data_IF_325344422986
#
_entry.id   IF_325344422986
#
_cell.length_a   1.000
_cell.length_b   1.000
_cell.length_c   1.000
_cell.angle_alpha   90.00
_cell.angle_beta   90.00
_cell.angle_gamma   90.00
#
_symmetry.space_group_name_H-M   'P 1'
#
loop_
_entity.id
_entity.type
_entity.pdbx_description
1 polymer ?
#
# COMPACT_ATOMS: atom_id res chain seq x y z
N UNK A 1 6.11 15.72 -5.17
CA UNK A 1 5.89 14.55 -4.74
C UNK A 1 4.44 14.56 -4.22
N UNK A 2 3.30 14.10 -4.38
CA UNK A 2 2.06 13.69 -3.69
C UNK A 2 2.07 11.80 -3.75
N UNK A 3 1.71 11.64 -2.49
CA UNK A 3 1.55 10.05 -2.38
C UNK A 3 0.12 9.75 -1.74
N UNK A 4 0.26 8.79 -2.00
CA UNK A 4 -1.05 7.62 -1.63
C UNK A 4 -0.83 6.26 -1.29
N UNK A 5 -1.22 6.02 0.03
CA UNK A 5 -1.02 4.62 0.72
C UNK A 5 -2.67 4.08 1.20
N UNK A 6 -3.56 3.07 1.17
CA UNK A 6 -4.84 2.79 1.33
C UNK A 6 -4.54 1.41 1.23
N UNK A 7 -5.13 0.75 2.02
CA UNK A 7 -5.47 -0.73 2.63
C UNK A 7 -7.38 -0.62 1.82
N UNK A 8 -7.01 -1.10 0.52
CA UNK A 8 -8.39 -0.86 0.10
C UNK A 8 -9.88 -1.96 0.69
N UNK A 9 -9.07 -2.93 1.00
CA UNK A 9 -10.09 -4.24 1.33
C UNK A 9 -11.11 -4.55 -0.44
N UNK A 10 -10.81 -3.39 -1.37
CA UNK A 10 -11.25 -3.80 -2.67
C UNK A 10 -13.05 -4.31 -3.05
N UNK A 11 -13.18 -5.07 -3.37
CA UNK A 11 -14.74 -5.73 -3.35
C UNK A 11 -15.21 -6.49 -2.48
N UNK A 12 -14.18 -6.08 -1.04
CA UNK A 12 -15.07 -7.26 -0.12
C UNK A 12 -16.07 -6.16 0.85
N UNK A 13 -15.68 -4.17 0.21
CA UNK A 13 -16.75 -3.51 0.65
C UNK A 13 -18.51 -3.32 0.29
N UNK A 14 -18.86 -3.37 1.18
CA UNK A 14 -20.50 -2.53 1.18
C UNK A 14 -20.02 -1.39 -0.05
N UNK A 15 -21.12 -1.63 -0.70
CA UNK A 15 -21.10 -0.88 -2.07
C UNK A 15 -19.79 -0.51 -2.76
N UNK A 16 -19.15 -1.71 -2.60
CA UNK A 16 -17.90 -1.65 -3.50
C UNK A 16 -17.73 -0.52 -4.85
N UNK A 17 -18.70 -0.37 -5.96
CA UNK A 17 -18.42 0.41 -6.82
C UNK A 17 -18.72 1.50 -6.90
N UNK A 18 -19.62 2.14 -5.30
CA UNK A 18 -19.49 3.69 -5.28
C UNK A 18 -18.53 4.17 -4.47
N UNK A 19 -17.36 3.15 -4.15
CA UNK A 19 -16.31 3.27 -3.37
C UNK A 19 -15.15 3.38 -3.97
N UNK A 20 -15.23 2.67 -5.04
CA UNK A 20 -14.50 2.19 -6.46
C UNK A 20 -14.50 3.54 -7.02
N UNK A 21 -15.36 4.35 -7.30
CA UNK A 21 -15.48 5.43 -8.26
C UNK A 21 -15.39 7.06 -7.23
N UNK A 22 -15.45 6.72 -6.21
CA UNK A 22 -15.30 8.14 -5.23
C UNK A 22 -13.63 7.81 -4.87
N UNK A 23 -13.17 7.00 -4.85
CA UNK A 23 -11.69 6.51 -4.78
C UNK A 23 -10.83 7.18 -6.20
N UNK A 24 -11.54 6.58 -6.99
CA UNK A 24 -11.33 7.34 -8.67
C UNK A 24 -11.46 8.78 -9.00
N UNK A 25 -12.64 9.19 -7.96
CA UNK A 25 -12.49 11.00 -8.37
C UNK A 25 -11.33 11.52 -7.09
N UNK A 26 -11.08 11.23 -6.34
CA UNK A 26 -9.75 11.25 -5.84
C UNK A 26 -8.88 11.64 -6.44
N UNK A 27 -8.45 10.61 -6.81
CA UNK A 27 -7.05 10.05 -7.80
C UNK A 27 -6.98 11.23 -8.92
N UNK A 28 -8.16 11.62 -9.72
CA UNK A 28 -8.18 12.22 -10.94
C UNK A 28 -8.04 13.92 -10.36
N UNK A 29 -8.57 13.93 -9.37
CA UNK A 29 -8.99 15.37 -8.72
C UNK A 29 -7.35 15.80 -8.21
N UNK A 30 -6.68 14.75 -7.03
CA UNK A 30 -5.65 14.75 -6.90
C UNK A 30 -4.20 14.57 -7.55
N UNK A 31 -4.12 13.84 -8.62
CA UNK A 31 -3.37 13.26 -9.61
C UNK A 31 -1.81 12.74 -8.58
N UNK A 32 -1.73 11.86 -8.01
CA UNK A 32 -0.90 11.61 -7.15
C UNK A 32 0.19 10.97 -8.02
N UNK A 33 1.63 11.21 -7.71
CA UNK A 33 2.44 10.75 -8.84
C UNK A 33 2.91 9.08 -8.17
N UNK A 34 2.48 8.72 -7.09
CA UNK A 34 3.29 7.31 -6.44
C UNK A 34 1.47 7.37 -5.36
N UNK A 35 1.08 5.31 -5.90
CA UNK A 35 0.22 5.04 -4.84
C UNK A 35 0.34 3.54 -4.47
N UNK A 36 0.30 3.55 -2.90
CA UNK A 36 0.38 1.96 -2.72
C UNK A 36 -0.84 1.41 -2.19
N UNK A 37 -1.24 0.31 -2.73
CA UNK A 37 -2.25 -0.17 -2.20
C UNK A 37 -2.20 -1.67 -1.64
N UNK A 38 -2.75 -1.67 -0.75
CA UNK A 38 -3.40 -3.14 -0.08
C UNK A 38 -4.25 -4.01 -0.06
N UNK A 39 -4.29 -5.16 -0.15
CA UNK A 39 -5.53 -5.80 -0.45
C UNK A 39 -6.50 -5.58 -1.66
N UNK A 40 -5.72 -5.52 -2.69
CA UNK A 40 -5.82 -5.66 -4.17
C UNK A 40 -6.12 -6.91 -4.09
N UNK A 41 -7.46 -7.28 -4.60
CA UNK A 41 -8.49 -8.23 -5.03
C UNK A 41 -8.94 -8.69 -6.24
N UNK A 42 -9.01 -9.68 -6.47
CA UNK A 42 -9.64 -10.05 -7.99
C UNK A 42 -10.79 -11.90 -7.38
N UNK A 43 -11.47 -12.00 -8.15
CA UNK A 43 -12.05 -13.22 -7.92
C UNK A 43 -11.71 -14.26 -8.75
N UNK A 44 -11.06 -15.48 -8.27
CA UNK A 44 -10.45 -16.54 -8.74
C UNK A 44 -11.30 -17.48 -10.18
N UNK A 45 -12.51 -17.30 -10.43
CA UNK A 45 -13.45 -17.55 -11.04
C UNK A 45 -13.36 -17.05 -12.68
N UNK A 46 -13.30 -15.64 -12.38
CA UNK A 46 -13.75 -14.70 -13.26
C UNK A 46 -12.38 -14.87 -14.35
N UNK A 47 -12.19 -13.88 -15.66
CA UNK A 47 -12.00 -14.77 -16.65
C UNK A 47 -10.82 -13.96 -16.82
N UNK A 48 -9.31 -14.73 -17.11
CA UNK A 48 -8.38 -13.96 -17.20
C UNK A 48 -8.32 -12.76 -18.44
N UNK A 49 -7.36 -12.05 -18.34
CA UNK A 49 -7.77 -10.80 -19.47
C UNK A 49 -6.05 -10.54 -19.57
N UNK A 50 -5.62 -9.96 -21.23
CA UNK A 50 -4.25 -9.14 -21.31
C UNK A 50 -3.72 -8.30 -20.57
N UNK A 51 -2.43 -7.88 -20.72
CA UNK A 51 -2.32 -6.97 -19.82
C UNK A 51 -1.91 -5.64 -20.47
N UNK A 52 -1.47 -4.78 -20.93
CA UNK A 52 -0.96 -3.33 -21.38
C UNK A 52 0.53 -3.47 -21.06
N UNK A 53 1.17 -2.61 -21.69
CA UNK A 53 2.62 -2.22 -21.08
C UNK A 53 2.89 -1.26 -20.15
N UNK A 54 1.57 -1.10 -19.19
CA UNK A 54 2.04 -0.25 -17.99
C UNK A 54 1.85 -0.88 -17.11
N UNK A 55 1.92 -2.43 -17.46
CA UNK A 55 1.44 -3.13 -16.40
C UNK A 55 2.89 -3.97 -16.09
N UNK A 56 3.34 -4.22 -15.04
CA UNK A 56 4.87 -4.92 -15.06
C UNK A 56 5.09 -5.89 -13.75
N UNK A 57 4.64 -7.23 -14.74
CA UNK A 57 4.31 -8.71 -13.90
C UNK A 57 5.33 -9.22 -13.21
N UNK A 58 5.56 -9.29 -12.00
CA UNK A 58 6.10 -9.65 -10.70
C UNK A 58 6.63 -11.54 -10.85
N UNK A 59 7.80 -11.99 -10.50
CA UNK A 59 8.19 -13.41 -10.59
C UNK A 59 6.66 -14.39 -9.65
N UNK A 60 6.23 -14.06 -9.07
CA UNK A 60 4.88 -14.20 -8.22
C UNK A 60 3.73 -14.24 -8.49
N UNK A 61 3.57 -13.69 -10.05
CA UNK A 61 2.16 -13.09 -10.76
C UNK A 61 1.58 -14.16 -11.03
N UNK A 62 -0.03 -14.34 -10.81
CA UNK A 62 -0.87 -15.02 -11.09
C UNK A 62 -1.46 -14.27 -12.36
N UNK A 63 -2.24 -14.93 -13.19
CA UNK A 63 -2.81 -14.55 -14.53
C UNK A 63 -3.75 -13.18 -13.70
N UNK A 64 -3.84 -12.15 -14.57
CA UNK A 64 -4.63 -10.82 -14.28
C UNK A 64 -5.65 -10.63 -15.02
N UNK A 65 -7.36 -11.09 -13.95
CA UNK A 65 -8.69 -11.49 -14.38
C UNK A 65 -9.36 -10.08 -14.84
N UNK A 66 -10.57 -10.32 -15.40
CA UNK A 66 -11.44 -8.61 -15.90
C UNK A 66 -11.10 -8.56 -14.60
N UNK A 67 -11.91 -8.44 -13.02
CA UNK A 67 -12.21 -7.71 -12.25
C UNK A 67 -11.10 -7.03 -11.35
N UNK A 68 -10.01 -7.45 -11.61
CA UNK A 68 -8.84 -6.89 -11.02
C UNK A 68 -8.99 -5.73 -10.84
N UNK A 69 -9.34 -5.16 -9.23
CA UNK A 69 -9.42 -3.73 -8.52
C UNK A 69 -8.27 -2.75 -9.16
N UNK A 70 -7.10 -3.26 -9.26
CA UNK A 70 -5.89 -1.95 -9.49
C UNK A 70 -5.96 -1.93 -11.32
N UNK A 71 -6.04 -3.11 -12.05
CA UNK A 71 -6.40 -2.76 -13.62
C UNK A 71 -7.29 -2.17 -13.99
N UNK A 72 -8.67 -2.39 -13.63
CA UNK A 72 -9.86 -1.60 -13.61
C UNK A 72 -9.57 -0.32 -13.44
N UNK A 73 -8.97 0.57 -12.17
CA UNK A 73 -8.75 1.83 -11.49
C UNK A 73 -8.04 1.94 -12.77
N UNK A 74 -6.62 1.54 -13.17
CA UNK A 74 -5.88 2.03 -14.36
C UNK A 74 -6.62 2.78 -15.30
N UNK A 75 -7.44 1.65 -15.91
CA UNK A 75 -7.90 1.40 -17.13
C UNK A 75 -9.19 2.60 -16.79
N UNK A 76 -9.66 2.84 -15.55
CA UNK A 76 -10.52 4.15 -15.87
C UNK A 76 -9.80 5.32 -15.67
N UNK A 77 -8.65 5.52 -14.87
CA UNK A 77 -7.64 6.40 -15.24
C UNK A 77 -7.31 7.48 -16.00
N UNK A 78 -6.90 6.35 -17.31
CA UNK A 78 -6.49 5.99 -18.62
C UNK A 78 -7.73 6.90 -19.22
N UNK A 79 -8.65 6.33 -19.28
CA UNK A 79 -9.39 6.99 -20.06
C UNK A 79 -10.18 8.32 -19.92
N UNK A 80 -9.41 8.93 -18.50
CA UNK A 80 -9.78 10.20 -18.25
C UNK A 80 -8.32 10.94 -18.48
N UNK A 81 -7.50 10.24 -19.19
CA UNK A 81 -6.31 11.09 -19.89
C UNK A 81 -5.13 11.11 -18.12
N UNK A 82 -5.20 10.49 -16.95
CA UNK A 82 -4.21 9.94 -16.24
C UNK A 82 -3.85 8.59 -16.12
N UNK A 83 -2.70 8.37 -16.79
CA UNK A 83 -1.86 6.92 -16.97
C UNK A 83 -1.05 6.51 -15.75
N UNK A 84 -0.76 5.63 -15.36
CA UNK A 84 -0.31 5.05 -14.27
C UNK A 84 0.66 3.52 -14.88
N UNK A 85 1.75 3.45 -14.78
CA UNK A 85 2.49 2.04 -14.70
C UNK A 85 2.41 1.73 -13.32
N UNK A 86 2.13 0.62 -13.51
CA UNK A 86 1.93 -0.24 -12.04
C UNK A 86 2.24 -1.96 -11.63
N UNK A 87 2.07 -2.33 -10.80
CA UNK A 87 2.61 -3.80 -10.46
C UNK A 87 2.07 -4.22 -9.30
N UNK A 88 1.61 -5.31 -9.44
CA UNK A 88 1.10 -6.14 -8.04
C UNK A 88 1.78 -7.24 -7.93
N UNK A 89 2.13 -7.81 -6.65
CA UNK A 89 2.51 -8.61 -5.79
C UNK A 89 1.40 -9.82 -5.09
N UNK A 90 1.39 -10.91 -5.46
CA UNK A 90 0.46 -11.85 -5.41
C UNK A 90 0.74 -12.16 -4.09
N UNK A 91 -0.10 -12.28 -3.10
CA UNK A 91 0.02 -13.17 -1.49
C UNK A 91 -0.50 -14.38 -1.59
N UNK A 92 -1.95 -14.26 -1.79
CA UNK A 92 -2.20 -15.42 -1.28
C UNK A 92 -4.34 -15.37 -1.41
N UNK A 93 -4.68 -16.70 -1.45
CA UNK A 93 -6.62 -16.51 -1.78
C UNK A 93 -7.09 -16.08 -0.10
N UNK A 94 -7.39 -15.05 -0.42
CA UNK A 94 -8.53 -14.06 0.55
C UNK A 94 -9.79 -14.51 0.65
N UNK A 95 -10.08 -15.46 1.63
CA UNK A 95 -11.90 -14.86 1.74
C UNK A 95 -12.60 -16.62 0.85
N UNK A 96 -11.33 -17.30 0.91
CA UNK A 96 -11.79 -18.80 -0.03
C UNK A 96 -11.86 -18.42 -1.59
N UNK A 97 -11.84 -17.44 -1.86
CA UNK A 97 -12.44 -16.70 -3.64
C UNK A 97 -11.80 -15.78 -4.18
N UNK A 98 -10.86 -15.02 -3.45
CA UNK A 98 -9.92 -14.15 -3.70
C UNK A 98 -8.68 -14.25 -4.03
N UNK A 99 -8.24 -13.71 -4.94
CA UNK A 99 -6.51 -13.96 -5.61
C UNK A 99 -6.43 -12.44 -4.77
N UNK A 100 -5.32 -12.38 -3.80
CA UNK A 100 -5.17 -10.93 -3.00
C UNK A 100 -3.68 -10.45 -3.25
N UNK A 101 -3.48 -9.53 -2.88
CA UNK A 101 -1.92 -9.14 -3.26
C UNK A 101 -1.89 -7.26 -2.83
N UNK A 102 -0.73 -6.74 -2.79
CA UNK A 102 -0.37 -5.58 -2.78
C UNK A 102 0.13 -4.91 -4.22
N UNK A 103 -0.02 -3.59 -4.29
CA UNK A 103 0.18 -2.76 -5.39
C UNK A 103 1.37 -1.44 -5.13
N UNK A 104 1.75 -1.23 -5.99
CA UNK A 104 2.45 0.07 -6.44
C UNK A 104 1.78 0.67 -8.30
N UNK A 105 1.56 1.78 -8.11
CA UNK A 105 0.64 2.57 -9.04
C UNK A 105 2.31 3.78 -9.27
N UNK A 106 2.78 4.19 -10.52
CA UNK A 106 3.68 5.20 -10.71
C UNK A 106 3.04 5.67 -11.66
N UNK A 107 3.08 7.63 -12.19
CA UNK A 107 2.73 8.00 -13.42
C UNK A 107 4.54 8.04 -13.61
N UNK A 108 5.44 7.68 -13.58
CA UNK A 108 7.03 7.44 -14.50
C UNK A 108 7.15 6.41 -14.62
N UNK A 109 7.52 5.64 -15.62
CA UNK A 109 7.95 4.01 -15.83
C UNK A 109 8.61 3.89 -14.61
N UNK A 110 8.21 2.53 -13.93
CA UNK A 110 8.81 1.91 -13.13
C UNK A 110 9.39 0.59 -13.22
N UNK A 111 10.85 -0.03 -12.59
CA UNK A 111 11.48 -1.46 -12.61
C UNK A 111 10.49 -1.62 -10.97
N UNK A 112 9.99 -2.91 -11.34
CA UNK A 112 9.07 -4.19 -10.56
C UNK A 112 10.10 -5.03 -9.77
N UNK A 113 10.53 -5.10 -8.77
CA UNK A 113 10.28 -6.54 -7.85
C UNK A 113 9.74 -6.40 -6.69
N UNK A 114 9.63 -7.58 -5.97
CA UNK A 114 9.35 -8.22 -4.95
C UNK A 114 9.89 -8.78 -3.92
N UNK A 115 9.46 -8.89 -2.74
CA UNK A 115 10.19 -9.63 -1.19
C UNK A 115 9.08 -10.56 -1.04
N UNK A 116 9.06 -12.26 -0.68
CA UNK A 116 8.71 -12.73 -0.12
C UNK A 116 8.89 -12.62 1.25
N UNK A 117 7.90 -11.42 2.21
CA UNK A 117 8.79 -11.71 3.95
C UNK A 117 8.09 -12.59 4.79
N UNK A 118 7.07 -13.37 4.60
CA UNK A 118 6.65 -14.54 5.30
C UNK A 118 7.64 -15.72 5.17
N UNK A 119 7.27 -16.50 6.12
CA UNK A 119 8.46 -17.82 5.91
C UNK A 119 7.13 -18.72 5.25
N UNK A 120 6.37 -18.42 5.09
CA UNK A 120 5.23 -19.35 4.10
C UNK A 120 4.92 -18.95 2.86
N UNK A 121 5.26 -19.99 2.03
CA UNK A 121 4.84 -19.09 0.47
C UNK A 121 4.13 -20.76 -0.43
N UNK A 122 2.99 -20.05 0.16
CA UNK A 122 1.46 -21.14 -0.64
C UNK A 122 1.09 -20.17 -0.34
N UNK A 123 -0.25 -20.24 -1.61
CA UNK A 123 -1.20 -19.25 -1.72
C UNK A 123 -2.52 -19.53 -0.87
N UNK A 124 -2.71 -20.92 0.23
CA UNK A 124 -3.74 -21.29 0.60
C UNK A 124 -3.34 -20.65 1.85
N UNK A 125 -2.39 -20.42 2.44
CA UNK A 125 -2.36 -19.94 3.70
C UNK A 125 -2.07 -18.04 3.86
N UNK A 126 -2.96 -17.76 4.11
CA UNK A 126 -3.07 -16.41 4.51
C UNK A 126 -2.18 -15.73 5.14
N UNK A 127 -0.98 -16.39 5.91
CA UNK A 127 0.29 -15.75 6.17
C UNK A 127 1.20 -15.50 5.11
N UNK A 128 0.73 -16.12 3.77
CA UNK A 128 2.04 -15.49 2.92
C UNK A 128 1.75 -14.04 2.73
N UNK A 129 3.03 -13.98 2.92
CA UNK A 129 3.27 -12.21 2.86
C UNK A 129 4.18 -11.78 1.51
N UNK A 130 3.91 -10.76 0.55
CA UNK A 130 4.96 -9.86 -0.41
C UNK A 130 4.88 -8.42 -0.37
N UNK A 131 6.21 -8.39 -0.62
CA UNK A 131 5.94 -7.00 -0.67
C UNK A 131 5.76 -6.19 -2.24
N UNK A 132 5.43 -5.19 -2.55
CA UNK A 132 5.67 -5.27 -4.44
C UNK A 132 6.81 -3.57 -4.07
N UNK A 133 7.51 -3.92 -4.66
CA UNK A 133 8.79 -2.68 -5.09
C UNK A 133 8.86 -2.32 -6.15
N UNK A 134 8.46 -0.47 -6.24
CA UNK A 134 8.78 -0.20 -7.41
C UNK A 134 9.97 0.84 -7.22
N UNK A 135 11.21 1.07 -8.04
CA UNK A 135 12.07 1.69 -8.68
C UNK A 135 11.73 2.65 -9.66
N UNK A 136 11.48 3.58 -9.28
CA UNK A 136 11.15 5.03 -10.66
C UNK A 136 11.90 6.19 -10.07
N UNK A 137 11.39 7.35 -11.13
CA UNK A 137 12.00 8.90 -10.80
C UNK A 137 10.66 9.74 -10.26
N UNK A 138 11.43 10.37 -9.05
CA UNK A 138 10.63 11.57 -8.74
C UNK A 138 11.40 12.79 -8.92
N UNK A 139 11.17 13.97 -9.78
CA UNK A 139 11.69 15.27 -9.82
C UNK A 139 13.02 15.00 -10.30
N UNK A 140 13.18 14.16 -11.09
CA UNK A 140 14.77 13.66 -11.90
C UNK A 140 15.42 12.60 -11.04
N UNK A 141 15.25 12.25 -9.96
CA UNK A 141 15.98 11.50 -9.08
C UNK A 141 15.12 10.44 -8.81
N UNK A 142 16.24 9.22 -9.01
CA UNK A 142 15.80 7.86 -8.67
C UNK A 142 14.99 7.46 -6.97
N UNK A 143 14.26 6.63 -6.97
CA UNK A 143 13.53 6.24 -5.55
C UNK A 143 12.92 5.05 -5.71
N UNK A 144 12.79 4.40 -4.20
CA UNK A 144 12.38 3.29 -4.22
C UNK A 144 11.59 3.30 -3.29
N UNK A 145 9.92 2.37 -3.85
CA UNK A 145 8.96 2.64 -3.12
C UNK A 145 8.37 1.29 -2.59
N UNK A 146 8.14 0.55 -1.79
CA UNK A 146 7.68 -0.60 -1.59
C UNK A 146 6.16 -0.41 -1.02
N UNK A 147 5.36 -1.14 -0.96
CA UNK A 147 3.91 -0.99 -0.46
C UNK A 147 4.05 -2.35 0.19
N UNK A 148 3.43 -2.37 1.33
CA UNK A 148 3.52 -3.35 2.22
C UNK A 148 2.07 -3.92 3.18
N UNK A 149 1.99 -5.35 3.27
CA UNK A 149 0.73 -5.61 4.20
C UNK A 149 1.24 -6.10 5.25
N UNK A 150 1.81 -6.37 6.53
CA UNK A 150 2.31 -7.09 6.99
C UNK A 150 1.48 -7.54 8.29
N UNK A 151 2.01 -8.60 9.15
CA UNK A 151 1.44 -9.46 9.71
C UNK A 151 1.38 -8.71 11.13
N UNK A 152 0.55 -9.08 12.05
CA UNK A 152 0.97 -9.16 13.47
C UNK A 152 2.12 -9.20 14.33
N UNK A 153 2.24 -8.96 15.71
CA UNK A 153 3.43 -8.69 16.16
C UNK A 153 3.85 -9.98 16.44
N UNK A 154 2.92 -10.43 17.24
CA UNK A 154 2.90 -11.99 17.55
C UNK A 154 2.40 -12.98 16.47
N UNK A 155 2.46 -12.87 15.04
CA UNK A 155 2.20 -13.37 13.90
C UNK A 155 2.88 -13.58 12.92
N UNK A 156 4.72 -12.83 13.01
CA UNK A 156 5.72 -13.19 12.32
C UNK A 156 6.30 -11.72 11.73
N UNK A 157 5.46 -10.63 12.31
CA UNK A 157 6.14 -9.46 11.63
C UNK A 157 7.62 -9.29 11.90
N UNK A 158 7.93 -9.99 13.11
CA UNK A 158 9.49 -9.61 13.44
C UNK A 158 10.36 -10.30 12.54
N UNK A 159 10.00 -11.31 11.65
CA UNK A 159 11.00 -12.09 10.82
C UNK A 159 10.59 -11.22 9.09
N UNK A 160 9.48 -10.75 8.92
CA UNK A 160 8.71 -10.21 7.88
C UNK A 160 9.71 -8.87 8.09
N UNK A 161 9.90 -8.26 8.86
CA UNK A 161 10.54 -6.87 9.08
C UNK A 161 12.05 -7.19 9.08
N UNK A 162 12.26 -8.37 9.41
CA UNK A 162 13.99 -8.73 8.83
C UNK A 162 14.39 -8.57 7.94
N UNK A 163 13.60 -9.28 7.31
CA UNK A 163 13.65 -9.67 5.32
C UNK A 163 13.46 -7.97 4.47
N UNK A 164 12.79 -7.26 5.29
CA UNK A 164 12.42 -5.42 4.88
C UNK A 164 13.79 -4.90 4.60
N UNK A 165 14.18 -5.34 5.61
CA UNK A 165 15.74 -4.52 6.64
C UNK A 165 16.93 -4.91 5.63
N UNK A 166 16.84 -6.74 5.64
CA UNK A 166 17.84 -7.01 4.92
C UNK A 166 17.89 -6.59 3.13
N UNK A 167 16.63 -6.54 2.76
CA UNK A 167 16.53 -5.77 1.58
C UNK A 167 16.84 -4.81 0.72
N UNK A 168 16.61 -3.68 2.09
CA UNK A 168 16.40 -1.79 1.42
C UNK A 168 17.83 -1.59 2.19
N UNK A 169 18.80 -2.44 3.22
CA UNK A 169 20.40 -2.05 3.87
C UNK A 169 21.36 -1.50 2.92
N UNK A 170 20.97 -1.56 1.85
CA UNK A 170 22.02 -1.56 0.60
C UNK A 170 21.23 -0.50 -0.59
N UNK A 171 20.15 0.21 -0.37
CA UNK A 171 19.28 0.64 -1.59
C UNK A 171 20.16 1.45 -1.87
N UNK A 172 20.44 2.72 -1.67
CA UNK A 172 21.11 3.53 -1.83
C UNK A 172 20.73 4.72 -2.07
N UNK A 173 19.28 4.89 -2.48
CA UNK A 173 18.35 5.59 -2.67
C UNK A 173 17.24 6.00 -2.07
N UNK A 174 16.81 6.88 -1.96
CA UNK A 174 15.53 6.99 -0.99
C UNK A 174 14.56 6.87 -1.38
N UNK A 175 14.22 5.84 -0.21
CA UNK A 175 13.27 4.62 0.38
C UNK A 175 11.92 5.79 0.92
N UNK A 176 10.75 5.36 0.25
CA UNK A 176 9.54 5.24 1.29
C UNK A 176 9.10 3.42 1.01
N UNK A 177 8.28 3.01 2.74
CA UNK A 177 7.74 1.83 2.80
C UNK A 177 6.38 2.40 2.75
N UNK A 178 5.66 1.68 2.39
CA UNK A 178 3.64 2.44 3.15
C UNK A 178 3.29 1.18 2.73
N UNK A 179 1.95 1.76 3.81
CA UNK A 179 0.77 0.87 3.69
C UNK A 179 0.39 -0.13 4.97
N UNK A 180 0.08 -0.64 5.52
CA UNK A 180 -1.12 -1.68 6.90
C UNK A 180 0.34 -2.29 7.14
N UNK A 181 0.77 -1.82 7.98
CA UNK A 181 1.77 -2.73 9.17
C UNK A 181 1.49 -3.46 10.18
N UNK A 182 -0.10 -3.52 10.46
CA UNK A 182 -0.91 -4.16 11.20
C UNK A 182 0.28 -4.06 13.26
N UNK A 183 0.77 -3.23 13.14
CA UNK A 183 1.21 -2.73 14.45
C UNK A 183 0.92 -1.08 14.66
N UNK A 184 0.16 -1.03 15.62
CA UNK A 184 -0.73 -0.20 16.48
C UNK A 184 0.99 0.74 16.77
N UNK A 185 0.68 2.10 16.47
CA UNK A 185 1.74 3.04 17.10
C UNK A 185 1.94 3.06 18.41
N UNK A 186 3.39 3.31 18.58
CA UNK A 186 3.83 2.64 20.00
C UNK A 186 3.88 1.96 20.79
N UNK A 187 3.17 1.09 19.87
CA UNK A 187 3.68 -0.54 20.53
C UNK A 187 5.17 -1.15 19.65
N UNK A 188 5.26 -2.10 20.55
CA UNK A 188 6.81 -3.01 19.88
C UNK A 188 7.32 -3.17 18.56
N UNK A 189 5.63 -3.25 17.51
CA UNK A 189 6.42 -3.63 16.23
C UNK A 189 6.41 -1.89 15.77
N UNK A 190 6.13 -1.14 15.98
CA UNK A 190 6.00 0.30 15.63
C UNK A 190 7.51 0.53 15.94
N UNK A 191 8.24 0.44 17.62
CA UNK A 191 9.15 0.61 18.04
C UNK A 191 10.26 -0.01 17.27
N UNK A 192 9.95 -1.53 16.80
CA UNK A 192 10.97 -2.02 16.13
C UNK A 192 11.00 -0.91 14.59
N UNK A 193 10.17 -0.55 14.24
CA UNK A 193 10.47 -0.18 12.62
C UNK A 193 11.15 1.25 13.17
N UNK A 194 11.00 2.04 14.13
CA UNK A 194 12.31 3.49 14.44
C UNK A 194 12.92 3.32 14.32
N UNK A 195 13.70 2.08 14.97
CA UNK A 195 14.83 1.59 15.88
C UNK A 195 15.89 0.73 14.67
N UNK A 196 15.03 0.71 13.27
CA UNK A 196 15.62 -0.07 12.31
C UNK A 196 16.99 0.69 11.99
N UNK A 197 17.67 -0.25 11.13
CA UNK A 197 19.19 0.70 10.97
C UNK A 197 19.05 1.26 9.16
N UNK A 198 17.75 1.17 8.74
CA UNK A 198 17.02 1.97 7.74
C UNK A 198 16.96 3.41 7.79
N UNK A 199 17.12 3.46 9.11
CA UNK A 199 17.09 5.54 9.29
C UNK A 199 15.66 5.93 9.42
N UNK A 200 14.61 5.27 9.07
CA UNK A 200 13.34 5.96 8.53
C UNK A 200 12.62 6.95 10.02
N UNK A 201 12.06 7.84 9.24
CA UNK A 201 10.83 8.30 9.68
C UNK A 201 9.40 8.05 9.63
N UNK A 202 8.90 8.22 10.72
CA UNK A 202 7.52 8.43 10.26
C UNK A 202 6.78 9.60 9.91
N UNK A 203 6.75 10.13 8.57
CA UNK A 203 5.95 10.59 8.15
C UNK A 203 4.75 11.55 9.22
N UNK A 204 3.79 10.82 9.74
CA UNK A 204 2.88 11.38 10.48
C UNK A 204 3.25 12.02 11.52
N UNK A 205 4.68 11.94 11.94
CA UNK A 205 4.98 12.50 13.22
C UNK A 205 6.23 13.61 12.83
N UNK A 206 6.36 13.66 11.88
CA UNK A 206 7.61 14.45 11.04
C UNK A 206 6.95 16.04 10.25
N UNK A 207 5.56 15.46 9.67
CA UNK A 207 5.01 16.20 8.43
C UNK A 207 5.43 17.80 9.68
N UNK A 208 5.34 18.37 8.04
CA UNK A 208 4.92 20.46 8.84
C UNK A 208 3.77 20.22 9.54
N UNK A 209 2.05 19.81 8.95
CA UNK A 209 0.85 20.01 8.89
C UNK A 209 0.71 18.46 9.20
N UNK A 210 -0.21 18.22 9.99
CA UNK A 210 -0.78 16.98 9.80
C UNK A 210 -2.32 16.77 10.43
N UNK A 211 -3.48 16.25 9.38
CA UNK A 211 -4.48 15.80 9.55
C UNK A 211 -5.14 14.41 10.16
N UNK A 212 -6.02 14.75 10.31
CA UNK A 212 -6.53 13.03 11.37
C UNK A 212 -5.20 12.75 12.39
N UNK A 213 -5.71 11.59 12.75
CA UNK A 213 -5.06 10.43 14.29
C UNK A 213 -4.76 9.11 13.50
N UNK A 214 -6.32 8.62 13.10
CA UNK A 214 -6.26 7.22 13.10
C UNK A 214 -6.32 6.46 12.25
N UNK A 215 -6.02 5.20 11.31
CA UNK A 215 -6.02 4.97 10.36
C UNK A 215 -7.57 3.77 9.86
N UNK A 216 -8.14 3.44 11.53
CA UNK A 216 -9.04 2.55 11.21
C UNK A 216 -9.76 3.08 12.43
N UNK A 217 -10.95 2.52 12.45
CA UNK A 217 -11.80 2.13 13.31
C UNK A 217 -11.73 1.26 14.17
N UNK A 218 -12.88 1.16 15.37
CA UNK A 218 -12.37 -0.05 16.32
C UNK A 218 -13.58 -0.81 15.69
N UNK A 219 -12.91 -2.46 16.06
CA UNK A 219 -13.50 -3.55 15.97
C UNK A 219 -13.24 -4.23 14.35
N UNK A 220 -12.59 -3.34 13.20
CA UNK A 220 -12.69 -3.89 11.93
C UNK A 220 -11.93 -5.31 11.84
N UNK A 221 -11.99 -5.78 10.83
CA UNK A 221 -11.77 -7.56 10.24
C UNK A 221 -9.72 -7.54 10.95
N UNK A 222 -9.59 -8.50 11.66
CA UNK A 222 -8.03 -8.54 11.86
C UNK A 222 -8.14 -7.97 13.53
N UNK A 223 -8.92 -7.14 13.67
CA UNK A 223 -8.54 -6.16 15.06
C UNK A 223 -10.00 -6.34 15.67
N UNK A 224 -10.92 -7.38 15.97
CA UNK A 224 -12.42 -7.74 16.27
C UNK A 224 -11.67 -8.04 17.98
N UNK A 225 -12.67 -7.06 18.92
CA UNK A 225 -12.28 -6.71 20.48
C UNK A 225 -11.46 -5.42 20.69
N UNK A 226 -10.99 -4.60 19.36
CA UNK A 226 -10.59 -3.49 19.96
C UNK A 226 -11.73 -2.67 20.00
N UNK A 227 -11.40 -1.45 21.04
CA UNK A 227 -12.53 -0.63 21.13
C UNK A 227 -12.31 0.70 21.07
N UNK A 228 -11.05 1.45 20.81
CA UNK A 228 -10.47 2.36 20.54
C UNK A 228 -10.45 2.41 18.94
N UNK A 229 -9.99 3.52 17.81
CA UNK A 229 -9.22 3.38 16.51
C UNK A 229 -7.91 3.28 16.64
N UNK A 230 -7.35 2.70 16.02
CA UNK A 230 -5.86 2.45 15.48
C UNK A 230 -5.34 3.73 14.74
N UNK A 231 -3.83 3.52 14.66
CA UNK A 231 -3.30 3.66 13.42
C UNK A 231 -2.45 2.88 13.43
N UNK A 232 -2.29 1.59 12.17
CA UNK A 232 -1.81 0.39 12.15
C UNK A 232 -1.14 0.78 9.86
N UNK A 233 -1.86 1.58 9.60
CA UNK A 233 -1.22 2.00 8.26
C UNK A 233 -0.20 3.33 8.40
N UNK A 234 1.40 3.52 7.76
CA UNK A 234 2.05 4.53 7.55
C UNK A 234 2.59 4.77 6.66
N UNK A 235 3.48 5.83 6.65
CA UNK A 235 4.36 6.16 5.43
C UNK A 235 5.83 6.93 5.84
N UNK A 236 6.50 5.33 5.87
CA UNK A 236 7.47 5.58 6.55
C UNK A 236 8.77 6.05 5.68
N UNK A 237 9.29 7.23 5.35
CA UNK A 237 10.44 7.96 4.90
C UNK A 237 11.92 7.86 5.02
N UNK A 238 12.77 7.47 4.43
CA UNK A 238 13.99 8.00 4.67
C UNK A 238 14.51 9.38 4.90
N UNK A 239 15.91 9.76 5.43
CA UNK A 239 15.99 10.75 5.70
C UNK A 239 16.49 11.79 4.56
N UNK A 240 15.95 11.17 3.27
CA UNK A 240 15.89 11.89 1.84
C UNK A 240 15.26 13.16 1.48
N UNK A 241 14.14 12.62 2.70
CA UNK A 241 12.57 13.33 2.36
C UNK A 241 12.37 14.25 3.63
N UNK A 242 12.08 15.75 3.18
CA UNK A 242 11.30 16.48 3.89
C UNK A 242 9.43 15.94 4.09
N UNK A 243 8.82 15.98 5.06
CA UNK A 243 7.45 15.70 5.07
C UNK A 243 7.00 17.45 5.16
N UNK A 244 6.12 17.62 3.69
CA UNK A 244 5.44 18.85 4.07
C UNK A 244 4.11 18.80 4.75
N UNK A 245 3.11 18.08 4.00
CA UNK A 245 2.12 17.44 4.86
C UNK A 245 1.85 15.93 4.97
N UNK A 246 0.96 15.84 6.20
CA UNK A 246 0.01 14.40 5.69
C UNK A 246 -1.11 14.68 6.54
N UNK A 247 -2.51 13.83 5.70
CA UNK A 247 -3.65 14.10 5.81
C UNK A 247 -4.14 12.49 5.88
N UNK A 248 -5.07 12.41 7.06
CA UNK A 248 -6.10 11.04 6.85
C UNK A 248 -7.36 11.11 5.89
N UNK A 249 -7.19 10.44 5.06
CA UNK A 249 -8.36 10.77 4.12
C UNK A 249 -9.67 9.65 3.76
N UNK A 250 -10.73 9.48 3.68
CA UNK A 250 -11.37 8.32 3.26
C UNK A 250 -12.02 8.12 5.01
N UNK A 251 -11.94 9.04 5.53
CA UNK A 251 -12.56 8.69 7.36
C UNK A 251 -13.72 9.20 8.11
N UNK A 252 -14.83 9.15 6.71
CA UNK A 252 -16.15 9.35 6.53
C UNK A 252 -16.54 11.06 7.64
N UNK A 253 -15.35 11.29 7.59
CA UNK A 253 -15.80 12.98 8.58
C UNK A 253 -15.41 14.06 6.89
N UNK A 254 -14.20 14.23 6.63
CA UNK A 254 -14.18 15.47 5.65
C UNK A 254 -14.36 14.60 3.99
N UNK A 255 -14.14 13.28 4.15
CA UNK A 255 -14.23 12.75 2.80
C UNK A 255 -15.27 11.36 3.31
N UNK A 256 -16.14 10.54 2.23
CA UNK A 256 -16.96 9.34 2.20
C UNK A 256 -15.72 8.23 2.57
N UNK A 257 -15.88 7.16 2.87
CA UNK A 257 -15.45 6.19 3.43
C UNK A 257 -15.24 5.22 1.99
N UNK A 258 -14.35 4.47 1.62
CA UNK A 258 -14.10 3.64 0.47
C UNK A 258 -13.43 2.26 0.87
N UNK A 259 -13.01 2.61 2.46
CA UNK A 259 -12.67 1.11 3.41
C UNK A 259 -12.83 1.12 4.12
N UNK A 260 -12.61 -0.01 4.95
CA UNK A 260 -12.28 -0.05 6.57
C UNK A 260 -11.51 0.29 7.31
N UNK A 261 -10.28 0.96 6.16
CA UNK A 261 -9.17 1.71 6.53
C UNK A 261 -9.13 3.10 6.20
N UNK A 262 -8.51 3.92 6.59
CA UNK A 262 -8.61 5.31 6.42
C UNK A 262 -7.03 5.47 5.11
N UNK A 263 -7.22 6.69 3.95
CA UNK A 263 -5.96 6.46 3.46
C UNK A 263 -5.37 7.72 3.75
N UNK A 264 -3.83 7.32 3.90
CA UNK A 264 -2.89 8.44 3.78
C UNK A 264 -2.63 9.08 2.59
N UNK A 265 -2.51 10.32 2.22
CA UNK A 265 -2.13 11.34 1.28
C UNK A 265 -0.64 12.16 1.92
N UNK A 266 0.29 11.80 1.60
CA UNK A 266 1.34 12.74 2.02
C UNK A 266 2.17 13.36 0.64
N UNK A 267 2.46 14.72 1.22
CA UNK A 267 3.24 15.59 1.00
C UNK A 267 5.01 15.76 0.96
N UNK A 268 5.52 15.10 -0.27
CA UNK A 268 6.85 14.69 0.66
C UNK A 268 7.90 15.83 -0.54
N UNK A 269 9.08 16.16 -0.32
CA UNK A 269 10.01 17.19 -0.81
C UNK A 269 11.50 16.53 -0.60
N UNK A 270 11.92 16.69 -1.61
CA UNK A 270 13.78 16.23 -1.55
C UNK A 270 14.55 17.03 -0.60
N UNK A 271 15.28 16.83 0.40
CA UNK A 271 15.59 17.58 1.42
C UNK A 271 16.91 18.36 0.18
#
# INVERSE_FOLDING_TARGET
>A
MKFLTLNTHSWMEEDAEGKFQTLKEQILKVQYDIICFQEVNQEIETSVVDTDDYYHALPSATPIHQDHFVRLLVEKLAEEGLQYHWTWAYNHIGYDHLNEGVAVLSRQPLTASEILVSDVDDPTDYHTRRVAVAETTVDGREVAVASVHLSWWDKGFQEEWARIEERFKAIGKPLILAGDFNNPAGREGYQSILASPLNLQDSFEVAKETTGSYTVGPGIDGWKGNEEPLRIDYVFASQDWTVERLSVIFDGNNQPLVSDHYGLEVELTFK
#
